data_IF_637902853880
#
_entry.id   IF_637902853880
#
_cell.length_a   1.000
_cell.length_b   1.000
_cell.length_c   1.000
_cell.angle_alpha   90.00
_cell.angle_beta   90.00
_cell.angle_gamma   90.00
#
_symmetry.space_group_name_H-M   'P 1'
#
loop_
_entity.id
_entity.type
_entity.pdbx_description
1 polymer ?
#
# COMPACT_ATOMS: atom_id res chain seq x y z
N UNK A 1 14.83 -74.00 -17.09
CA UNK A 1 13.47 -73.34 -17.05
C UNK A 1 13.36 -72.18 -16.03
N UNK A 2 15.05 -71.90 -15.61
CA UNK A 2 14.68 -70.97 -14.33
C UNK A 2 15.39 -69.52 -15.28
N UNK A 3 15.68 -69.48 -16.30
CA UNK A 3 16.89 -68.38 -17.27
C UNK A 3 15.49 -67.39 -17.82
N UNK A 4 14.49 -68.09 -18.09
CA UNK A 4 13.25 -66.94 -18.39
C UNK A 4 12.92 -66.44 -17.97
N UNK A 5 12.89 -66.75 -16.41
CA UNK A 5 11.83 -66.35 -15.13
C UNK A 5 12.49 -65.01 -14.74
N UNK A 6 14.34 -65.24 -14.72
CA UNK A 6 14.89 -63.99 -14.34
C UNK A 6 14.77 -62.80 -15.80
N UNK A 7 14.68 -62.73 -16.80
CA UNK A 7 14.46 -62.33 -18.10
C UNK A 7 13.21 -61.64 -17.72
N UNK A 8 12.04 -61.86 -17.30
CA UNK A 8 10.57 -61.53 -17.16
C UNK A 8 11.01 -60.59 -16.28
N UNK A 9 12.01 -61.08 -15.03
CA UNK A 9 11.80 -59.94 -13.92
C UNK A 9 12.82 -58.76 -13.62
N UNK A 10 13.48 -59.20 -14.87
CA UNK A 10 14.70 -57.75 -15.23
C UNK A 10 13.64 -57.02 -16.39
N UNK A 11 13.30 -57.56 -17.02
CA UNK A 11 12.38 -56.55 -17.96
C UNK A 11 10.86 -55.85 -17.17
N UNK A 12 10.36 -56.58 -16.17
CA UNK A 12 9.56 -55.65 -15.61
C UNK A 12 9.88 -54.29 -14.73
N UNK A 13 11.00 -55.06 -13.90
CA UNK A 13 11.69 -53.80 -13.33
C UNK A 13 12.16 -52.48 -14.56
N UNK A 14 12.79 -52.72 -15.51
CA UNK A 14 13.10 -51.67 -16.56
C UNK A 14 11.49 -51.11 -16.73
N UNK A 15 10.57 -51.78 -16.94
CA UNK A 15 9.21 -51.51 -17.63
C UNK A 15 8.54 -50.40 -16.53
N UNK A 16 8.80 -50.88 -15.11
CA UNK A 16 8.47 -49.64 -13.90
C UNK A 16 9.47 -48.76 -13.88
N UNK A 17 10.42 -48.81 -14.00
CA UNK A 17 11.46 -47.58 -13.81
C UNK A 17 11.29 -46.28 -14.76
N UNK A 18 10.76 -46.84 -16.35
CA UNK A 18 10.62 -46.53 -17.73
C UNK A 18 9.03 -46.13 -17.17
N UNK A 19 8.25 -46.17 -16.42
CA UNK A 19 6.61 -45.70 -16.21
C UNK A 19 7.00 -44.93 -15.34
N UNK A 20 8.06 -44.88 -14.18
CA UNK A 20 8.06 -43.32 -12.87
C UNK A 20 8.75 -42.57 -13.90
N UNK A 21 9.63 -43.02 -14.78
CA UNK A 21 10.34 -41.88 -15.46
C UNK A 21 9.56 -40.71 -16.38
N UNK A 22 8.62 -41.98 -16.77
CA UNK A 22 7.79 -40.53 -17.73
C UNK A 22 6.76 -40.01 -16.91
N UNK A 23 5.83 -40.93 -15.60
CA UNK A 23 5.14 -39.80 -14.90
C UNK A 23 6.10 -38.68 -13.82
N UNK A 24 7.16 -38.79 -13.75
CA UNK A 24 8.16 -37.46 -13.59
C UNK A 24 8.65 -36.75 -14.29
N UNK A 25 8.41 -37.07 -15.81
CA UNK A 25 8.91 -36.04 -16.74
C UNK A 25 7.80 -35.70 -17.34
N UNK A 26 6.64 -36.36 -17.43
CA UNK A 26 5.39 -35.85 -18.02
C UNK A 26 4.49 -34.80 -16.56
N UNK A 27 4.57 -34.88 -15.79
CA UNK A 27 4.73 -33.81 -14.77
C UNK A 27 5.22 -32.70 -14.54
N UNK A 28 6.63 -32.30 -15.93
CA UNK A 28 7.68 -31.23 -15.27
C UNK A 28 7.92 -30.66 -16.81
N UNK A 29 7.26 -30.78 -17.24
CA UNK A 29 6.95 -29.96 -18.91
C UNK A 29 6.02 -29.17 -19.02
N UNK A 30 6.81 -28.35 -18.18
CA UNK A 30 5.35 -27.01 -18.41
C UNK A 30 4.92 -26.35 -19.90
N UNK A 31 3.98 -26.27 -20.17
CA UNK A 31 3.15 -25.32 -21.39
C UNK A 31 2.00 -24.81 -20.91
N UNK A 32 2.01 -23.44 -21.10
CA UNK A 32 1.53 -22.87 -20.69
C UNK A 32 -0.87 -22.63 -21.00
N UNK A 33 -0.64 -23.34 -19.51
CA UNK A 33 -2.66 -23.03 -19.13
C UNK A 33 -2.84 -21.81 -18.62
N UNK A 34 -2.94 -20.66 -19.81
CA UNK A 34 -3.41 -20.10 -19.31
C UNK A 34 -4.89 -20.28 -18.05
N UNK A 35 -4.89 -20.51 -17.08
CA UNK A 35 -5.50 -20.44 -15.92
C UNK A 35 -5.26 -19.10 -15.44
N UNK A 36 -5.70 -17.97 -15.94
CA UNK A 36 -5.64 -16.82 -15.26
C UNK A 36 -6.52 -17.26 -13.40
N UNK A 37 -5.43 -17.58 -12.92
CA UNK A 37 -5.26 -17.46 -11.22
C UNK A 37 -5.10 -15.97 -11.69
N UNK A 38 -6.38 -15.32 -11.33
CA UNK A 38 -6.26 -14.04 -10.85
C UNK A 38 -5.70 -13.96 -9.32
N UNK A 39 -3.91 -14.17 -9.21
CA UNK A 39 -3.69 -13.41 -8.25
C UNK A 39 -4.28 -11.78 -8.13
N UNK A 40 -5.02 -11.77 -7.30
CA UNK A 40 -6.06 -10.19 -7.52
C UNK A 40 -4.68 -9.63 -6.65
N UNK A 41 -3.66 -9.45 -8.04
CA UNK A 41 -3.18 -8.15 -7.76
C UNK A 41 -4.64 -6.81 -7.67
N UNK A 42 -5.14 -6.64 -6.73
CA UNK A 42 -5.51 -5.74 -6.03
C UNK A 42 -4.60 -4.55 -6.67
N UNK A 43 -4.63 -4.08 -7.95
CA UNK A 43 -4.54 -2.47 -8.19
C UNK A 43 -4.75 -1.70 -7.03
N UNK A 44 -4.24 -1.98 -6.42
CA UNK A 44 -4.17 -0.82 -4.90
C UNK A 44 -4.47 0.54 -5.58
N UNK A 45 -5.62 1.34 -5.34
CA UNK A 45 -5.53 2.50 -5.89
C UNK A 45 -4.85 3.32 -5.07
N UNK A 46 -4.24 4.23 -5.90
CA UNK A 46 -3.41 5.67 -5.42
C UNK A 46 -4.28 6.68 -3.92
N UNK A 47 -3.56 6.18 -2.66
CA UNK A 47 -4.36 7.48 -2.15
C UNK A 47 -4.86 8.93 -2.45
N UNK A 48 -5.62 9.16 -2.02
CA UNK A 48 -5.62 10.66 -2.81
C UNK A 48 -6.49 11.70 -1.80
N UNK A 49 -6.31 12.73 -2.16
CA UNK A 49 -6.66 13.79 -0.62
C UNK A 49 -7.52 15.12 -1.01
N UNK A 50 -8.19 15.64 -0.41
CA UNK A 50 -9.22 16.44 -0.46
C UNK A 50 -9.41 17.27 0.34
N UNK A 51 -9.33 18.48 0.73
CA UNK A 51 -9.13 19.41 1.96
C UNK A 51 -10.28 20.47 1.60
N UNK A 52 -10.70 20.66 2.81
CA UNK A 52 -11.95 22.02 3.42
C UNK A 52 -11.69 22.24 4.18
N UNK A 53 -11.80 23.59 4.36
CA UNK A 53 -11.23 24.76 5.47
C UNK A 53 -11.99 25.82 5.79
N UNK A 54 -12.73 26.16 7.38
CA UNK A 54 -13.21 27.18 7.54
C UNK A 54 -12.28 28.33 8.60
N UNK A 55 -12.44 29.38 7.85
CA UNK A 55 -11.52 29.68 8.96
C UNK A 55 -12.53 31.21 9.49
N UNK A 56 -12.62 30.67 11.61
CA UNK A 56 -12.87 31.55 12.43
C UNK A 56 -12.08 32.54 12.92
N UNK A 57 -12.42 33.56 12.87
CA UNK A 57 -10.90 34.18 13.03
C UNK A 57 -9.74 34.18 13.06
N UNK A 58 -8.64 33.41 14.01
CA UNK A 58 -7.51 33.02 13.62
C UNK A 58 -7.34 31.33 14.02
N UNK A 59 -9.13 30.58 14.14
CA UNK A 59 -8.83 29.41 14.16
C UNK A 59 -9.41 29.06 12.94
N UNK A 60 -8.76 27.98 12.33
CA UNK A 60 -8.58 27.43 11.01
C UNK A 60 -8.74 26.01 11.31
N UNK A 61 -10.16 25.61 11.39
CA UNK A 61 -11.00 24.00 10.88
C UNK A 61 -10.39 23.61 9.12
N UNK A 62 -9.85 22.12 9.51
CA UNK A 62 -9.27 21.63 8.23
C UNK A 62 -10.63 20.31 8.39
N UNK A 63 -11.15 20.23 7.42
CA UNK A 63 -11.34 18.94 7.35
C UNK A 63 -10.79 18.00 5.56
N UNK A 64 -10.40 16.78 5.95
CA UNK A 64 -9.56 16.35 5.85
C UNK A 64 -9.97 14.76 4.81
N UNK A 65 -10.62 15.07 3.71
CA UNK A 65 -11.16 13.47 3.07
C UNK A 65 -10.45 12.67 2.61
N UNK A 66 -10.28 11.68 2.28
CA UNK A 66 -9.37 10.60 2.13
C UNK A 66 -9.76 9.32 1.07
N UNK A 67 -9.05 8.97 0.48
CA UNK A 67 -9.31 7.44 0.01
C UNK A 67 -8.36 6.50 -0.19
N UNK A 68 -8.59 5.17 -0.47
CA UNK A 68 -7.48 4.73 -0.33
C UNK A 68 -6.17 4.72 0.52
N UNK A 69 -6.49 5.08 1.89
CA UNK A 69 -6.11 5.29 2.99
C UNK A 69 -6.44 5.54 4.45
N UNK A 70 -5.57 4.68 5.04
CA UNK A 70 -6.37 4.92 6.73
C UNK A 70 -5.51 5.44 7.30
N UNK A 71 -6.27 6.53 8.28
CA UNK A 71 -5.07 6.85 9.23
C UNK A 71 -4.65 5.58 10.30
N UNK A 72 -3.26 5.94 10.74
CA UNK A 72 -2.45 5.00 11.89
C UNK A 72 -1.33 5.54 12.63
N UNK A 73 -2.75 6.01 13.76
CA UNK A 73 -1.24 6.34 15.04
C UNK A 73 -0.95 5.18 16.05
N UNK A 74 -1.13 4.24 15.68
CA UNK A 74 -0.80 3.53 16.39
C UNK A 74 0.99 2.64 15.43
N UNK A 75 1.32 2.65 14.12
CA UNK A 75 1.76 2.47 13.18
C UNK A 75 3.06 3.38 13.11
N UNK A 76 2.48 4.64 13.50
CA UNK A 76 3.78 5.69 13.41
C UNK A 76 5.15 5.22 13.94
N UNK A 77 6.08 5.66 13.15
CA UNK A 77 7.63 5.09 13.39
C UNK A 77 7.96 4.13 12.51
N UNK A 78 6.78 2.96 12.58
CA UNK A 78 6.91 1.61 12.17
C UNK A 78 7.17 0.89 10.74
N UNK A 79 6.81 -0.31 10.19
CA UNK A 79 7.34 -0.27 8.68
C UNK A 79 6.01 0.37 7.67
N UNK A 80 6.01 0.53 6.44
CA UNK A 80 5.20 0.80 5.92
C UNK A 80 4.02 0.41 5.37
N UNK A 81 2.71 0.72 5.33
CA UNK A 81 1.82 -0.58 4.79
C UNK A 81 0.99 0.61 3.92
N UNK A 82 0.72 0.18 2.41
CA UNK A 82 0.07 0.90 1.75
C UNK A 82 -0.90 1.26 2.28
N UNK A 83 -1.16 2.51 1.60
CA UNK A 83 -2.29 2.92 2.11
C UNK A 83 -2.44 3.98 3.43
N UNK A 84 -1.65 3.72 4.26
CA UNK A 84 -1.99 3.74 6.14
C UNK A 84 -0.49 4.84 6.31
N UNK A 85 -1.28 5.56 7.02
CA UNK A 85 -0.23 6.33 7.89
C UNK A 85 -0.85 7.80 8.24
N UNK A 86 -0.24 8.66 8.26
CA UNK A 86 -0.64 10.41 8.74
C UNK A 86 -0.62 11.13 8.13
N UNK A 87 -1.33 12.80 8.33
CA UNK A 87 -0.92 13.57 8.03
C UNK A 87 0.47 14.33 8.50
N UNK A 88 1.17 15.15 7.49
CA UNK A 88 1.85 16.04 8.11
C UNK A 88 1.17 17.89 7.63
N UNK A 89 1.10 18.38 9.03
CA UNK A 89 0.50 19.70 8.59
C UNK A 89 1.98 20.98 8.68
N UNK A 90 1.79 21.79 7.41
CA UNK A 90 2.78 23.37 7.46
C UNK A 90 1.88 24.33 7.27
N UNK A 91 2.46 25.43 8.02
CA UNK A 91 2.11 26.57 7.73
C UNK A 91 3.46 27.47 7.40
N UNK A 92 3.30 27.99 6.34
CA UNK A 92 4.39 28.68 5.78
C UNK A 92 5.70 27.97 5.35
N UNK A 93 5.56 26.76 4.92
CA UNK A 93 6.95 25.54 4.87
C UNK A 93 6.93 24.87 6.04
N UNK A 94 6.43 25.65 7.49
CA UNK A 94 7.69 24.77 8.99
C UNK A 94 6.28 23.73 8.77
N UNK A 95 6.86 23.23 9.36
CA UNK A 95 5.90 21.64 9.74
C UNK A 95 5.18 22.10 11.31
N UNK A 96 3.70 22.44 11.38
CA UNK A 96 3.31 22.47 12.74
C UNK A 96 2.39 21.24 13.41
N UNK A 97 2.05 20.07 12.96
CA UNK A 97 1.35 19.43 13.24
C UNK A 97 1.35 17.91 12.68
N UNK A 98 1.22 16.56 13.33
CA UNK A 98 1.02 15.14 12.66
C UNK A 98 -0.61 15.31 12.70
N UNK A 99 -1.94 14.49 11.80
CA UNK A 99 -2.86 14.12 12.10
C UNK A 99 -3.30 12.97 11.81
N UNK A 100 -3.89 12.43 12.65
CA UNK A 100 -4.67 11.48 12.90
C UNK A 100 -5.61 11.29 12.50
N UNK A 101 -6.59 12.22 12.10
CA UNK A 101 -7.81 12.05 12.00
C UNK A 101 -8.76 12.86 10.99
N UNK A 102 -9.66 12.47 10.71
CA UNK A 102 -10.26 13.62 9.53
C UNK A 102 -10.73 14.77 9.43
N UNK A 103 -10.47 15.43 10.68
CA UNK A 103 -10.72 17.04 11.32
C UNK A 103 -9.24 17.01 12.15
N UNK A 104 -8.64 18.67 11.46
CA UNK A 104 -7.89 19.10 12.47
C UNK A 104 -8.48 21.14 13.17
N UNK A 105 -8.20 21.68 14.06
CA UNK A 105 -8.27 22.82 14.07
C UNK A 105 -7.05 23.55 14.16
N UNK A 106 -6.57 24.24 13.54
CA UNK A 106 -5.07 24.95 14.05
C UNK A 106 -5.59 26.66 15.05
N UNK A 107 -5.04 27.02 15.68
CA UNK A 107 -5.57 27.94 16.32
C UNK A 107 -4.27 29.13 16.37
N UNK A 108 -4.95 30.44 16.48
CA UNK A 108 -4.04 31.08 16.96
C UNK A 108 -3.03 31.45 15.94
N UNK A 109 -3.24 31.36 14.29
CA UNK A 109 -2.64 31.69 13.70
C UNK A 109 -2.49 33.32 13.34
N UNK A 110 -1.43 33.80 13.20
CA UNK A 110 -0.79 35.21 13.27
C UNK A 110 -1.98 35.81 12.08
N UNK A 111 -1.98 37.22 12.25
CA UNK A 111 -2.73 37.94 11.55
C UNK A 111 -2.03 38.07 9.75
N UNK A 112 -2.19 38.05 8.83
CA UNK A 112 -1.44 38.30 7.53
C UNK A 112 -2.23 37.11 6.52
N UNK A 113 -1.05 36.74 5.59
CA UNK A 113 -1.24 36.05 4.52
C UNK A 113 -0.83 34.83 4.86
N UNK A 114 -1.12 33.50 4.90
CA UNK A 114 -0.50 32.13 4.93
C UNK A 114 -0.73 31.59 3.77
N UNK A 115 0.25 30.13 3.87
CA UNK A 115 0.15 28.78 2.72
C UNK A 115 0.04 27.87 4.18
N UNK A 116 -1.26 27.21 3.83
CA UNK A 116 -1.60 26.03 4.53
C UNK A 116 -1.03 24.56 3.86
N UNK A 117 -0.25 23.66 4.10
CA UNK A 117 -0.14 22.40 3.26
C UNK A 117 0.02 20.99 4.19
N UNK A 118 -1.33 20.36 3.56
CA UNK A 118 -1.83 19.08 4.04
C UNK A 118 -1.33 18.15 3.30
N UNK A 119 -0.69 17.16 3.55
CA UNK A 119 0.41 16.51 2.76
C UNK A 119 0.35 14.90 3.37
N UNK A 120 -0.38 13.71 2.67
CA UNK A 120 -0.28 12.65 3.59
C UNK A 120 0.97 11.65 3.44
N UNK A 121 1.39 11.19 4.40
CA UNK A 121 2.54 10.52 4.78
C UNK A 121 2.60 9.04 5.39
N UNK A 122 3.51 7.98 5.02
CA UNK A 122 3.70 6.89 5.44
C UNK A 122 3.93 6.82 7.16
N UNK A 123 3.83 5.42 7.36
CA UNK A 123 4.00 5.07 8.91
C UNK A 123 4.86 5.62 9.08
N UNK A 124 6.89 5.42 8.45
CA UNK A 124 8.02 5.96 8.19
C UNK A 124 8.56 7.26 8.37
N UNK A 125 7.25 8.42 8.25
CA UNK A 125 6.92 9.65 7.78
C UNK A 125 7.24 10.43 6.22
N UNK A 126 7.55 9.32 5.37
CA UNK A 126 8.48 9.25 3.72
C UNK A 126 7.03 10.12 3.55
N UNK A 127 6.87 11.35 2.09
CA UNK A 127 5.80 11.32 1.94
C UNK A 127 5.33 10.52 1.11
N UNK A 128 3.95 10.29 0.36
CA UNK A 128 3.19 9.74 -0.59
C UNK A 128 3.18 10.48 -2.04
N UNK A 129 3.64 11.90 -1.62
CA UNK A 129 3.48 12.04 -2.86
C UNK A 129 2.22 13.33 -3.17
N UNK A 130 1.02 13.06 -2.31
CA UNK A 130 0.09 13.62 -2.58
C UNK A 130 -0.20 14.66 -1.41
N UNK A 131 -0.59 15.62 -1.91
CA UNK A 131 -0.48 17.21 -1.02
C UNK A 131 -1.47 17.99 -1.89
N UNK A 132 -2.12 18.71 -0.57
CA UNK A 132 -3.19 19.73 -0.76
C UNK A 132 -2.47 21.43 -0.68
N UNK A 133 -2.21 22.50 -1.41
CA UNK A 133 -2.16 23.96 -0.79
C UNK A 133 -2.99 24.95 -0.48
N UNK A 134 -3.29 25.34 0.66
CA UNK A 134 -4.48 26.14 0.45
C UNK A 134 -3.89 27.70 1.16
N UNK A 135 -4.18 28.45 0.28
CA UNK A 135 -3.89 29.82 0.78
C UNK A 135 -5.00 30.61 1.40
N UNK A 136 -4.48 30.84 3.00
CA UNK A 136 -5.57 31.76 3.69
C UNK A 136 -5.00 33.07 3.79
N UNK A 137 -6.08 33.80 4.43
CA UNK A 137 -5.74 35.71 4.77
C UNK A 137 -6.58 35.51 6.09
N UNK A 138 -5.86 35.68 7.53
CA UNK A 138 -6.48 35.82 8.92
C UNK A 138 -6.28 37.37 8.57
N UNK A 139 -7.61 37.84 9.48
CA UNK A 139 -7.59 39.09 9.32
C UNK A 139 -7.36 40.13 10.78
N UNK A 140 -6.57 40.61 10.58
CA UNK A 140 -6.48 41.74 11.90
C UNK A 140 -7.41 41.69 13.21
#
# INVERSE_FOLDING_TARGET
>A
MKARRFVYRLLLLIGIAACVEWFVYANNEAAPTEAAVEAGHSHQQAPTLSVTHTLNQDDLELKIAVTNFSFSLENMGKENRQGEGHVHLYLDGKKVAKVFEPTYVMKDIPSGKHEVMVELANNNHESYGVSQRIPIEVKP
#
